data_IF_247404651413
#
_entry.id   IF_247404651413
#
_cell.length_a   1.000
_cell.length_b   1.000
_cell.length_c   1.000
_cell.angle_alpha   90.00
_cell.angle_beta   90.00
_cell.angle_gamma   90.00
#
_symmetry.space_group_name_H-M   'P 1'
#
loop_
_entity.id
_entity.type
_entity.pdbx_description
1 polymer ?
#
# COMPACT_ATOMS: atom_id res chain seq x y z
N UNK A 1 -39.58 -12.48 -4.90
CA UNK A 1 -39.02 -11.74 -6.16
C UNK A 1 -40.04 -11.42 -6.55
N UNK A 2 -39.17 -10.11 -7.37
CA UNK A 2 -39.58 -8.29 -7.37
C UNK A 2 -39.60 -8.50 -8.77
N UNK A 3 -40.35 -6.56 -9.23
CA UNK A 3 -40.08 -6.65 -10.65
C UNK A 3 -38.73 -5.90 -10.80
N UNK A 4 -38.34 -6.04 -11.91
CA UNK A 4 -37.11 -5.42 -12.01
C UNK A 4 -37.32 -3.94 -12.40
N UNK A 5 -36.75 -3.14 -12.25
CA UNK A 5 -36.50 -1.85 -12.25
C UNK A 5 -36.02 -0.68 -13.08
N UNK A 6 -35.32 -1.75 -13.64
CA UNK A 6 -34.19 -0.88 -14.70
C UNK A 6 -34.03 -1.84 -15.73
N UNK A 7 -33.52 -0.85 -16.71
CA UNK A 7 -33.15 -1.30 -17.62
C UNK A 7 -31.65 -1.29 -18.12
N UNK A 8 -31.12 -2.28 -18.73
CA UNK A 8 -29.41 -2.76 -18.39
C UNK A 8 -29.06 -2.98 -19.80
N UNK A 9 -28.08 -2.43 -20.53
CA UNK A 9 -27.87 -2.37 -21.75
C UNK A 9 -26.21 -2.14 -21.64
N UNK A 10 -25.40 -2.22 -22.42
CA UNK A 10 -23.95 -2.06 -23.01
C UNK A 10 -24.39 -0.62 -23.38
N UNK A 11 -23.11 -0.18 -23.40
CA UNK A 11 -22.70 1.31 -23.89
C UNK A 11 -22.53 1.21 -25.27
N UNK A 12 -22.98 1.54 -25.70
CA UNK A 12 -22.53 1.59 -27.63
C UNK A 12 -21.00 2.55 -28.08
N UNK A 13 -21.40 3.33 -27.01
CA UNK A 13 -20.21 4.55 -27.25
C UNK A 13 -18.75 4.32 -26.60
N UNK A 14 -19.10 3.71 -25.43
CA UNK A 14 -17.54 3.94 -24.44
C UNK A 14 -17.61 2.27 -23.89
N UNK A 15 -16.88 1.31 -24.50
CA UNK A 15 -16.28 0.00 -24.52
C UNK A 15 -16.43 -0.23 -23.04
N UNK A 16 -17.04 -1.64 -22.74
CA UNK A 16 -16.53 -2.28 -21.28
C UNK A 16 -17.44 -1.07 -20.96
N UNK A 17 -18.30 -0.77 -20.58
CA UNK A 17 -19.08 0.03 -20.13
C UNK A 17 -20.67 -0.07 -19.65
N UNK A 18 -21.88 -0.01 -18.76
CA UNK A 18 -22.71 -0.55 -18.53
C UNK A 18 -23.91 0.50 -18.41
N UNK A 19 -24.96 0.90 -18.98
CA UNK A 19 -25.95 1.98 -18.97
C UNK A 19 -27.23 1.03 -18.44
N UNK A 20 -27.19 2.10 -16.63
CA UNK A 20 -28.55 1.82 -15.75
C UNK A 20 -29.34 2.90 -16.14
N UNK A 21 -30.57 2.46 -16.52
CA UNK A 21 -31.41 3.41 -16.53
C UNK A 21 -33.11 2.92 -15.95
N UNK A 22 -33.73 3.61 -15.09
CA UNK A 22 -35.20 3.16 -14.56
C UNK A 22 -35.87 3.21 -14.87
N UNK A 23 -37.09 2.37 -15.32
CA UNK A 23 -38.06 2.05 -16.13
C UNK A 23 -39.29 3.18 -16.11
N UNK A 24 -39.48 3.89 -17.25
CA UNK A 24 -40.47 5.17 -16.75
C UNK A 24 -41.84 5.26 -16.38
N UNK A 25 -42.56 3.70 -15.57
CA UNK A 25 -43.44 3.55 -15.20
C UNK A 25 -43.16 3.08 -13.77
N UNK A 26 -41.92 3.14 -13.16
CA UNK A 26 -41.45 2.97 -11.96
C UNK A 26 -41.19 4.36 -11.15
N UNK A 27 -42.08 4.37 -10.05
CA UNK A 27 -41.98 5.68 -8.90
C UNK A 27 -40.79 5.42 -8.47
N UNK A 28 -40.58 4.13 -7.46
CA UNK A 28 -39.70 3.96 -6.27
C UNK A 28 -38.80 2.30 -6.76
N UNK A 29 -37.77 2.84 -7.03
CA UNK A 29 -36.80 1.56 -6.73
C UNK A 29 -36.75 0.84 -5.40
N UNK A 30 -37.00 -0.43 -5.60
CA UNK A 30 -36.81 -1.18 -4.23
C UNK A 30 -35.24 -0.88 -3.97
N UNK A 31 -34.86 -1.38 -2.34
CA UNK A 31 -33.58 -1.46 -1.97
C UNK A 31 -32.69 -2.11 -2.15
N UNK A 32 -33.04 -3.50 -2.35
CA UNK A 32 -31.97 -4.57 -3.09
C UNK A 32 -31.53 -3.94 -4.58
N UNK A 33 -32.31 -3.58 -5.31
CA UNK A 33 -31.98 -3.09 -6.60
C UNK A 33 -31.35 -2.30 -6.64
N UNK A 34 -31.29 -1.72 -5.96
CA UNK A 34 -30.59 0.24 -5.95
C UNK A 34 -28.80 -0.43 -5.33
N UNK A 35 -29.40 -1.25 -4.30
CA UNK A 35 -27.70 -1.82 -3.57
C UNK A 35 -26.82 -2.66 -4.73
N UNK A 36 -27.87 -3.34 -5.61
CA UNK A 36 -27.22 -4.25 -6.38
C UNK A 36 -26.80 -3.27 -7.80
N UNK A 37 -27.46 -2.24 -7.73
CA UNK A 37 -27.18 -1.33 -9.14
C UNK A 37 -25.74 -0.53 -8.80
N UNK A 38 -25.36 -0.24 -7.88
CA UNK A 38 -24.39 0.73 -7.13
C UNK A 38 -23.14 -0.19 -7.34
N UNK A 39 -23.20 -1.63 -6.49
CA UNK A 39 -22.27 -2.46 -6.32
C UNK A 39 -22.15 -3.07 -7.49
N UNK A 40 -22.25 -2.98 -8.33
CA UNK A 40 -22.16 -3.61 -10.26
C UNK A 40 -21.17 -2.24 -10.56
N UNK A 41 -22.03 -1.39 -10.38
CA UNK A 41 -21.04 0.00 -10.92
C UNK A 41 -19.48 0.21 -10.39
N UNK A 42 -19.88 -0.17 -8.80
CA UNK A 42 -17.93 0.06 -8.48
C UNK A 42 -17.53 -1.07 -8.92
N UNK A 43 -18.01 -2.06 -9.12
CA UNK A 43 -17.20 -3.66 -9.01
C UNK A 43 -16.75 -3.37 -10.61
N UNK A 44 -17.48 -2.51 -11.67
CA UNK A 44 -16.90 -2.57 -12.88
C UNK A 44 -15.77 -1.85 -13.16
N UNK A 45 -16.23 -0.26 -12.24
CA UNK A 45 -14.94 0.51 -12.49
C UNK A 45 -13.24 -0.18 -12.04
N UNK A 46 -13.29 -1.03 -11.05
CA UNK A 46 -12.30 -1.64 -10.33
C UNK A 46 -12.02 -2.84 -11.47
N UNK A 47 -12.85 -3.45 -12.21
CA UNK A 47 -12.21 -4.30 -13.16
C UNK A 47 -12.11 -4.01 -13.95
N UNK A 48 -11.89 -2.38 -14.93
CA UNK A 48 -11.74 -2.30 -15.98
C UNK A 48 -10.36 -1.54 -15.57
N UNK A 49 -9.93 -1.03 -14.48
CA UNK A 49 -8.87 -0.42 -14.07
C UNK A 49 -7.76 -1.55 -14.07
N UNK A 50 -8.13 -2.83 -13.58
CA UNK A 50 -7.90 -3.99 -13.06
C UNK A 50 -7.02 -4.66 -14.28
N UNK A 51 -8.17 -4.82 -15.22
CA UNK A 51 -7.69 -5.66 -16.43
C UNK A 51 -7.87 -4.81 -17.96
N UNK A 52 -7.11 -3.30 -17.48
CA UNK A 52 -6.74 -2.33 -18.70
C UNK A 52 -5.54 -2.84 -19.71
N UNK A 53 -4.97 -3.97 -19.43
CA UNK A 53 -3.77 -4.46 -20.72
C UNK A 53 -4.18 -5.71 -20.69
N UNK A 54 -5.29 -6.10 -20.25
CA UNK A 54 -5.77 -7.53 -20.39
C UNK A 54 -7.50 -7.92 -21.03
N UNK A 55 -7.51 -7.40 -22.23
CA UNK A 55 -8.69 -7.34 -23.12
C UNK A 55 -9.81 -8.53 -22.87
N UNK A 56 -8.94 -9.92 -23.23
CA UNK A 56 -9.69 -10.71 -23.07
C UNK A 56 -10.38 -11.01 -21.93
N UNK A 57 -9.56 -10.77 -20.72
CA UNK A 57 -9.80 -11.38 -19.13
C UNK A 57 -10.81 -9.81 -18.71
N UNK A 58 -11.20 -9.05 -18.98
CA UNK A 58 -11.63 -7.37 -19.17
C UNK A 58 -12.97 -8.27 -19.84
N UNK A 59 -13.21 -8.61 -21.24
CA UNK A 59 -14.42 -8.96 -21.75
C UNK A 59 -15.05 -10.27 -20.95
N UNK A 60 -14.43 -10.91 -20.68
CA UNK A 60 -14.81 -12.25 -19.63
C UNK A 60 -15.64 -11.70 -18.37
N UNK A 61 -14.60 -10.69 -17.64
CA UNK A 61 -15.04 -10.71 -16.44
C UNK A 61 -17.19 -9.04 -16.69
N UNK A 62 -16.12 -8.28 -17.70
CA UNK A 62 -17.64 -7.67 -18.36
C UNK A 62 -18.71 -8.18 -18.25
N UNK A 63 -18.73 -8.92 -19.21
CA UNK A 63 -19.96 -10.24 -19.86
C UNK A 63 -20.58 -10.49 -18.34
N UNK A 64 -19.58 -11.12 -17.46
CA UNK A 64 -20.44 -11.74 -15.98
C UNK A 64 -21.02 -10.49 -15.53
N UNK A 65 -20.26 -9.30 -15.43
CA UNK A 65 -21.05 -8.19 -14.63
C UNK A 65 -22.25 -7.80 -15.30
N UNK A 66 -22.39 -7.86 -16.71
CA UNK A 66 -23.84 -7.59 -17.37
C UNK A 66 -24.70 -8.44 -17.42
N UNK A 67 -24.32 -9.87 -17.30
CA UNK A 67 -25.47 -11.06 -17.21
C UNK A 67 -26.37 -10.98 -15.51
N UNK A 68 -25.02 -10.78 -14.70
CA UNK A 68 -25.63 -10.49 -13.05
C UNK A 68 -26.52 -8.87 -12.97
N UNK A 69 -26.45 -7.96 -13.45
CA UNK A 69 -27.39 -7.29 -13.22
C UNK A 69 -28.24 -7.05 -14.44
N UNK A 70 -28.08 -7.80 -15.44
CA UNK A 70 -29.47 -8.25 -16.47
C UNK A 70 -30.47 -9.33 -15.31
N UNK A 71 -29.96 -10.03 -14.95
CA UNK A 71 -30.86 -11.02 -14.03
C UNK A 71 -31.30 -10.45 -12.82
N UNK A 72 -30.82 -9.93 -12.55
CA UNK A 72 -30.91 -8.60 -10.70
C UNK A 72 -31.80 -7.59 -10.75
N UNK A 73 -31.79 -6.99 -12.05
CA UNK A 73 -32.59 -5.81 -12.68
C UNK A 73 -33.80 -5.30 -13.19
N UNK A 74 -33.01 -6.37 -14.39
CA UNK A 74 -34.53 -6.04 -15.53
C UNK A 74 -35.55 -6.84 -15.60
N UNK A 75 -35.67 -8.27 -15.35
CA UNK A 75 -36.96 -9.76 -15.81
C UNK A 75 -38.49 -8.54 -15.07
N UNK A 76 -39.14 -8.51 -15.61
CA UNK A 76 -40.58 -8.17 -15.44
C UNK A 76 -41.37 -8.50 -14.15
N UNK A 77 -41.24 -9.66 -14.18
CA UNK A 77 -41.95 -10.34 -12.93
C UNK A 77 -40.73 -11.77 -11.84
N UNK A 78 -39.92 -11.56 -12.38
CA UNK A 78 -38.35 -12.59 -11.44
C UNK A 78 -37.53 -11.87 -11.65
N UNK A 79 -37.16 -10.59 -10.93
CA UNK A 79 -35.92 -9.97 -10.47
C UNK A 79 -35.32 -10.57 -9.45
N UNK A 80 -33.99 -11.45 -9.90
CA UNK A 80 -33.41 -11.70 -8.66
C UNK A 80 -32.11 -10.83 -7.58
N UNK A 81 -32.12 -9.89 -6.88
CA UNK A 81 -31.09 -9.03 -6.91
C UNK A 81 -30.57 -9.57 -5.96
N UNK A 82 -30.95 -9.98 -4.80
CA UNK A 82 -29.88 -11.12 -4.34
C UNK A 82 -29.59 -12.08 -4.48
N UNK A 83 -29.73 -12.73 -5.20
CA UNK A 83 -29.21 -13.93 -5.52
C UNK A 83 -27.98 -13.47 -6.34
N UNK A 84 -27.82 -12.49 -7.21
CA UNK A 84 -27.32 -11.69 -8.10
C UNK A 84 -26.53 -10.88 -7.05
N UNK A 85 -26.44 -10.54 -5.91
CA UNK A 85 -25.34 -9.94 -5.54
C UNK A 85 -24.81 -10.60 -4.88
N UNK A 86 -25.20 -11.69 -3.80
CA UNK A 86 -24.28 -12.97 -4.17
C UNK A 86 -23.65 -13.49 -5.21
N UNK A 87 -23.89 -13.62 -6.21
CA UNK A 87 -22.79 -13.87 -7.51
C UNK A 87 -21.68 -12.97 -7.56
N UNK A 88 -22.19 -12.09 -7.01
CA UNK A 88 -21.39 -10.87 -7.59
C UNK A 88 -20.08 -10.79 -6.34
N UNK A 89 -20.85 -11.55 -5.30
CA UNK A 89 -19.22 -11.61 -4.12
C UNK A 89 -19.09 -12.73 -4.34
N UNK A 90 -19.40 -13.76 -4.98
CA UNK A 90 -18.15 -14.80 -5.25
C UNK A 90 -17.48 -14.15 -6.35
N UNK A 91 -17.90 -13.59 -7.53
CA UNK A 91 -16.98 -13.12 -8.70
C UNK A 91 -15.94 -12.01 -8.15
N UNK A 92 -16.31 -11.34 -7.18
CA UNK A 92 -15.12 -10.53 -6.23
C UNK A 92 -14.13 -11.24 -5.44
N UNK A 93 -14.57 -12.41 -5.32
CA UNK A 93 -13.69 -13.34 -4.27
C UNK A 93 -12.85 -14.04 -5.15
N UNK A 94 -13.44 -14.56 -6.56
CA UNK A 94 -12.48 -15.48 -7.38
C UNK A 94 -11.61 -14.04 -8.17
N UNK A 95 -12.38 -12.96 -8.22
CA UNK A 95 -11.18 -12.28 -9.24
C UNK A 95 -10.05 -11.59 -7.42
N UNK A 96 -10.43 -11.67 -6.71
CA UNK A 96 -9.82 -11.68 -5.53
C UNK A 96 -8.28 -12.90 -5.58
N UNK A 97 -8.83 -13.75 -5.45
CA UNK A 97 -7.79 -15.03 -5.12
C UNK A 97 -6.73 -14.89 -6.63
N UNK A 98 -7.75 -14.94 -7.99
CA UNK A 98 -6.79 -14.65 -8.92
C UNK A 98 -5.78 -13.90 -8.87
N UNK A 99 -5.91 -12.68 -8.69
CA UNK A 99 -5.34 -11.40 -8.90
C UNK A 99 -3.99 -11.08 -7.69
N UNK A 100 -4.85 -11.13 -6.31
CA UNK A 100 -3.94 -10.50 -5.33
C UNK A 100 -2.69 -11.00 -5.10
N UNK A 101 -2.57 -12.20 -5.28
CA UNK A 101 -0.93 -12.83 -5.10
C UNK A 101 -0.22 -11.86 -6.16
N UNK A 102 -0.60 -11.93 -7.66
CA UNK A 102 0.36 -11.38 -8.58
C UNK A 102 0.80 -9.64 -8.35
N UNK A 103 -0.57 -9.00 -7.76
CA UNK A 103 -0.71 -7.69 -7.53
C UNK A 103 0.96 -7.75 -6.14
N UNK A 104 0.46 -8.19 -5.46
CA UNK A 104 1.12 -8.33 -3.96
C UNK A 104 2.68 -8.69 -3.94
N UNK A 105 2.89 -9.58 -5.23
CA UNK A 105 4.19 -9.83 -5.61
C UNK A 105 5.00 -9.12 -6.33
N UNK A 106 4.04 -8.23 -7.38
CA UNK A 106 4.65 -6.99 -8.32
C UNK A 106 5.48 -5.77 -7.37
N UNK A 107 4.13 -5.57 -6.21
CA UNK A 107 4.24 -4.40 -6.18
C UNK A 107 5.38 -4.32 -4.36
N UNK A 108 5.62 -5.96 -4.33
CA UNK A 108 6.63 -6.42 -3.34
C UNK A 108 8.01 -6.21 -4.18
N UNK A 109 7.92 -6.62 -5.36
CA UNK A 109 9.58 -6.40 -5.81
C UNK A 109 9.95 -5.25 -5.77
N UNK A 110 8.75 -4.17 -6.58
CA UNK A 110 8.64 -3.10 -7.08
C UNK A 110 9.75 -1.80 -6.11
N UNK A 111 9.12 -2.59 -4.77
CA UNK A 111 9.49 -1.82 -3.69
C UNK A 111 10.93 -2.27 -3.00
N UNK A 112 11.14 -3.64 -3.09
CA UNK A 112 12.39 -4.07 -2.87
C UNK A 112 13.52 -3.69 -4.12
N UNK A 113 13.54 -3.51 -5.48
CA UNK A 113 13.78 -2.98 -6.63
C UNK A 113 14.21 -1.25 -6.37
N UNK A 114 13.22 -0.69 -6.04
CA UNK A 114 13.35 0.52 -5.44
C UNK A 114 14.17 0.89 -4.22
N UNK A 115 14.21 0.18 -3.10
CA UNK A 115 14.78 0.49 -2.06
C UNK A 115 16.34 -0.02 -2.20
N UNK A 116 16.85 -1.30 -2.94
CA UNK A 116 18.12 -1.61 -3.48
C UNK A 116 18.71 -0.46 -4.31
N UNK A 117 18.43 0.11 -5.39
CA UNK A 117 18.52 1.02 -6.27
C UNK A 117 18.83 2.24 -5.10
N UNK A 118 18.19 2.71 -4.53
CA UNK A 118 18.15 3.78 -3.42
C UNK A 118 19.28 3.55 -2.33
N UNK A 119 19.48 2.21 -1.60
CA UNK A 119 20.31 2.12 -0.77
C UNK A 119 21.69 1.63 -0.83
N UNK A 120 21.63 1.23 -1.93
CA UNK A 120 23.13 0.48 -2.39
C UNK A 120 24.07 0.76 -2.73
N UNK A 121 24.17 2.38 -3.42
CA UNK A 121 25.42 3.10 -3.57
C UNK A 121 25.73 4.14 -2.33
N UNK A 122 24.94 4.07 -1.12
CA UNK A 122 25.13 4.56 -0.11
C UNK A 122 25.52 3.76 0.53
N UNK A 123 25.53 2.47 0.92
CA UNK A 123 25.99 0.96 1.76
C UNK A 123 27.32 1.23 0.97
N UNK A 124 27.47 0.98 -0.06
CA UNK A 124 29.03 0.97 -0.29
C UNK A 124 29.79 1.83 -0.19
N UNK A 125 29.09 3.50 -0.06
CA UNK A 125 30.08 4.74 0.45
C UNK A 125 30.38 4.51 1.77
N UNK A 126 29.48 3.97 2.87
CA UNK A 126 29.62 3.72 3.99
C UNK A 126 30.73 2.44 4.18
N UNK A 127 31.05 1.84 3.49
CA UNK A 127 31.80 0.61 3.54
C UNK A 127 32.82 0.98 3.01
N UNK A 128 33.30 2.14 2.20
CA UNK A 128 34.33 2.36 2.07
C UNK A 128 35.05 3.31 2.81
N UNK A 129 33.88 4.29 3.44
CA UNK A 129 34.72 5.00 4.57
C UNK A 129 34.69 3.96 5.71
N UNK A 130 34.47 3.16 5.99
CA UNK A 130 34.72 2.33 7.72
C UNK A 130 36.11 1.62 6.75
N UNK A 131 36.61 0.81 5.78
CA UNK A 131 37.54 0.51 5.36
C UNK A 131 38.57 1.40 5.17
N UNK A 132 38.37 2.36 4.86
CA UNK A 132 39.77 3.81 5.01
C UNK A 132 39.29 4.23 6.35
N UNK A 133 39.07 4.28 7.57
CA UNK A 133 39.16 4.10 8.98
C UNK A 133 40.19 3.52 9.30
N UNK A 134 39.59 2.29 9.10
CA UNK A 134 40.36 1.17 9.88
C UNK A 134 41.96 0.83 9.29
N UNK A 135 42.57 1.79 8.34
CA UNK A 135 43.72 2.03 7.17
C UNK A 135 44.31 3.36 7.95
N UNK A 136 44.01 4.52 8.11
CA UNK A 136 44.40 5.85 8.53
C UNK A 136 44.12 6.42 9.95
N UNK A 137 42.98 5.56 10.36
CA UNK A 137 42.89 6.65 12.11
C UNK A 137 43.04 7.95 12.13
N UNK A 138 42.94 8.65 11.11
CA UNK A 138 43.07 10.23 11.22
C UNK A 138 41.97 10.30 12.22
N UNK A 139 41.64 11.57 12.28
CA UNK A 139 40.48 12.25 13.15
C UNK A 139 39.63 12.45 12.13
N UNK A 140 39.71 13.26 10.89
CA UNK A 140 38.71 13.47 10.22
C UNK A 140 38.42 12.62 9.50
N UNK A 141 38.45 11.18 9.37
CA UNK A 141 38.29 9.56 9.24
C UNK A 141 37.16 9.40 10.17
N UNK A 142 38.07 9.35 11.53
CA UNK A 142 36.50 9.16 12.85
C UNK A 142 35.55 10.17 12.75
N UNK A 143 35.16 11.39 12.15
CA UNK A 143 33.90 12.02 12.11
C UNK A 143 32.87 11.41 10.59
N UNK A 144 33.76 11.33 9.70
CA UNK A 144 32.98 10.34 8.70
C UNK A 144 32.85 9.07 9.35
N UNK A 145 33.79 8.24 9.80
CA UNK A 145 32.87 6.87 10.52
C UNK A 145 31.62 7.31 10.80
N UNK A 146 31.48 8.13 12.42
CA UNK A 146 30.30 8.23 13.01
C UNK A 146 29.22 8.84 12.04
N UNK A 147 29.22 9.29 10.88
CA UNK A 147 28.23 9.89 9.98
C UNK A 147 27.89 8.60 9.23
N UNK A 148 28.87 7.57 8.78
CA UNK A 148 28.31 6.75 8.08
C UNK A 148 27.32 5.61 8.99
N UNK A 149 27.19 5.91 10.04
CA UNK A 149 26.60 5.46 10.99
C UNK A 149 25.13 6.12 10.70
N UNK A 150 24.56 7.26 10.58
CA UNK A 150 23.45 7.57 10.10
C UNK A 150 22.96 7.34 8.89
N UNK A 151 24.07 6.99 7.86
CA UNK A 151 23.38 6.37 6.46
C UNK A 151 23.31 5.41 6.44
N UNK A 152 23.88 4.49 8.08
CA UNK A 152 23.65 2.57 8.23
C UNK A 152 22.23 3.01 8.57
N UNK A 153 22.11 4.14 9.13
CA UNK A 153 20.59 4.02 9.45
C UNK A 153 19.05 4.09 8.73
N UNK A 154 19.46 5.13 7.75
CA UNK A 154 18.83 5.26 5.95
C UNK A 154 19.09 4.00 5.71
N UNK A 155 19.71 3.50 5.50
CA UNK A 155 19.43 2.00 4.69
C UNK A 155 18.91 0.78 5.32
N UNK A 156 19.05 0.80 6.66
CA UNK A 156 18.41 -0.57 7.26
C UNK A 156 17.40 0.03 7.46
N UNK A 157 16.53 1.60 7.36
CA UNK A 157 15.30 1.90 7.16
C UNK A 157 14.31 1.30 6.01
N UNK A 158 14.97 1.44 4.84
CA UNK A 158 14.06 0.96 3.60
C UNK A 158 14.41 -0.67 3.43
N UNK A 159 15.32 -1.13 4.20
CA UNK A 159 15.35 -2.92 4.62
C UNK A 159 14.12 -3.14 5.16
N UNK A 160 13.92 -2.32 6.34
CA UNK A 160 12.87 -2.53 7.48
C UNK A 160 11.51 -2.56 6.57
N UNK A 161 11.15 -1.02 5.93
CA UNK A 161 10.07 -0.62 5.21
C UNK A 161 9.93 -2.49 4.26
N UNK A 162 10.45 -2.61 3.68
CA UNK A 162 10.46 -3.58 2.53
C UNK A 162 10.06 -5.13 3.32
N UNK A 163 10.52 -4.97 4.38
CA UNK A 163 10.54 -6.50 5.31
C UNK A 163 9.03 -5.86 6.06
N UNK A 164 8.76 -4.63 5.81
CA UNK A 164 7.17 -4.62 6.64
C UNK A 164 6.14 -5.12 6.06
N UNK A 165 6.22 -4.53 5.12
CA UNK A 165 5.37 -4.99 3.99
C UNK A 165 5.16 -6.50 4.06
N UNK A 166 6.50 -6.99 3.58
CA UNK A 166 6.93 -8.78 3.35
C UNK A 166 5.61 -9.29 4.31
N UNK A 167 5.89 -8.32 5.72
CA UNK A 167 5.36 -9.44 7.49
C UNK A 167 3.35 -8.49 7.18
N UNK A 168 3.03 -7.82 6.38
CA UNK A 168 2.09 -6.92 6.40
C UNK A 168 0.56 -8.27 5.60
N UNK A 169 -0.16 -8.43 5.90
CA UNK A 169 -1.30 -8.42 4.65
C UNK A 169 -1.47 -9.93 4.12
N UNK A 170 -1.97 -10.91 4.94
CA UNK A 170 -2.04 -12.23 3.82
C UNK A 170 -3.31 -11.90 2.52
N UNK A 171 -4.10 -11.04 3.07
CA UNK A 171 -5.29 -11.31 1.96
C UNK A 171 -5.76 -9.29 1.43
N UNK A 172 -5.77 -9.12 0.31
CA UNK A 172 -6.19 -7.88 -0.76
C UNK A 172 -8.04 -8.08 -0.27
N UNK A 173 -8.19 -6.89 -0.14
CA UNK A 173 -9.32 -6.82 -0.27
C UNK A 173 -10.08 -6.49 -2.12
N UNK A 174 -11.29 -6.41 -2.15
CA UNK A 174 -11.32 -6.12 -3.60
C UNK A 174 -10.69 -4.61 -4.40
N UNK A 175 -11.48 -3.52 -3.24
CA UNK A 175 -10.77 -2.39 -3.79
C UNK A 175 -9.65 -2.32 -3.90
N UNK A 176 -8.79 -2.75 -2.52
CA UNK A 176 -7.37 -2.81 -3.05
C UNK A 176 -6.60 -3.64 -3.60
N UNK A 177 -7.04 -4.16 -4.36
CA UNK A 177 -6.19 -5.03 -5.49
C UNK A 177 -6.02 -4.25 -6.97
N UNK A 178 -7.03 -2.23 -6.45
CA UNK A 178 -6.15 -0.82 -7.11
C UNK A 178 -5.33 -0.19 -6.41
N UNK A 179 -5.50 -0.36 -5.19
CA UNK A 179 -4.87 0.57 -4.17
C UNK A 179 -3.99 0.13 -3.46
N UNK A 180 -3.28 -0.44 -3.36
CA UNK A 180 -2.45 -1.54 -2.16
C UNK A 180 -2.30 -0.60 -1.16
N UNK A 181 -1.76 0.39 -0.63
CA UNK A 181 -1.76 1.28 0.19
C UNK A 181 -2.77 2.13 0.47
N UNK A 182 -2.66 2.65 1.64
CA UNK A 182 -3.97 3.51 2.19
C UNK A 182 -3.68 4.89 1.73
N UNK A 183 -2.15 5.30 1.87
CA UNK A 183 -2.01 6.79 1.82
C UNK A 183 -1.59 6.73 -0.01
N UNK A 184 -1.80 5.99 -0.99
CA UNK A 184 -1.41 5.97 -2.05
C UNK A 184 -0.34 6.40 -2.24
N UNK A 185 0.35 6.85 -1.86
CA UNK A 185 1.95 6.95 -1.70
C UNK A 185 3.08 6.06 -2.84
N UNK A 186 4.00 6.45 -3.77
CA UNK A 186 4.27 5.52 -5.07
C UNK A 186 5.55 5.02 -3.86
N UNK A 187 5.94 3.95 -4.12
CA UNK A 187 6.87 3.13 -3.68
C UNK A 187 8.45 3.55 -3.33
N UNK A 188 8.96 5.10 -4.05
CA UNK A 188 10.01 5.84 -4.04
C UNK A 188 9.74 6.73 -2.95
N UNK A 189 8.50 7.70 -3.18
CA UNK A 189 8.12 8.72 -2.34
C UNK A 189 8.38 8.40 -0.62
N UNK A 190 7.59 7.04 -0.85
CA UNK A 190 7.87 6.59 0.69
C UNK A 190 9.03 5.86 1.33
N UNK A 191 9.46 5.44 0.38
CA UNK A 191 11.32 5.09 1.14
C UNK A 191 12.13 6.58 1.19
N UNK A 192 11.95 7.40 0.36
CA UNK A 192 12.56 8.94 1.00
C UNK A 192 11.79 9.13 1.81
N UNK A 193 11.01 9.13 2.62
CA UNK A 193 9.81 10.21 3.58
C UNK A 193 9.97 8.96 4.26
N UNK A 194 9.95 7.68 5.00
CA UNK A 194 11.07 7.13 5.76
C UNK A 194 12.26 7.21 5.97
N UNK A 195 12.98 7.32 5.06
CA UNK A 195 14.80 7.57 5.12
C UNK A 195 14.93 9.43 5.87
N UNK A 196 14.22 9.98 5.42
CA UNK A 196 14.24 11.41 6.02
C UNK A 196 14.08 11.07 7.23
N UNK A 197 12.26 10.66 7.83
CA UNK A 197 12.48 10.37 9.66
C UNK A 197 13.45 9.71 9.99
N UNK A 198 13.96 8.94 9.39
CA UNK A 198 14.74 7.83 9.69
C UNK A 198 16.28 8.72 10.29
N UNK A 199 16.73 9.88 9.53
CA UNK A 199 17.47 10.52 9.34
C UNK A 199 17.20 11.70 11.05
N UNK A 200 15.84 11.82 11.04
CA UNK A 200 15.90 12.90 12.27
C UNK A 200 15.82 12.21 13.23
N UNK A 201 15.32 11.02 13.46
CA UNK A 201 15.42 10.11 14.56
C UNK A 201 17.09 9.90 14.92
N UNK A 202 17.57 9.39 13.72
CA UNK A 202 19.16 8.99 13.90
C UNK A 202 20.09 10.36 15.04
N UNK A 203 19.71 12.08 14.15
CA UNK A 203 20.32 13.08 15.33
C UNK A 203 19.47 13.46 16.55
N UNK A 204 18.28 12.76 16.35
CA UNK A 204 17.67 12.56 17.96
C UNK A 204 18.29 11.90 18.88
N UNK A 205 19.28 10.64 18.49
CA UNK A 205 19.73 9.72 19.08
C UNK A 205 21.26 9.84 19.48
N UNK A 206 21.71 10.78 18.12
CA UNK A 206 23.00 11.28 18.55
C UNK A 206 22.92 12.56 19.36
N UNK A 207 21.71 13.22 19.85
CA UNK A 207 21.69 14.70 21.02
C UNK A 207 21.73 13.82 21.85
N UNK A 208 21.08 12.35 22.23
CA UNK A 208 20.60 11.72 23.15
C UNK A 208 19.26 12.34 24.03
N UNK A 209 18.64 12.90 22.88
CA UNK A 209 16.64 13.77 23.24
C UNK A 209 16.28 12.24 23.03
N UNK A 210 16.17 11.08 22.46
CA UNK A 210 15.75 10.10 23.04
C UNK A 210 16.52 8.37 23.11
N UNK A 211 16.12 8.13 24.14
CA UNK A 211 17.24 7.34 24.57
C UNK A 211 16.38 6.02 24.25
N UNK A 212 16.31 4.99 23.58
CA UNK A 212 15.68 3.62 23.76
C UNK A 212 16.84 2.60 24.07
N UNK A 213 16.49 1.47 24.55
CA UNK A 213 17.47 0.18 25.25
C UNK A 213 16.40 -0.62 25.27
N UNK A 214 16.74 -1.47 24.56
CA UNK A 214 16.52 -3.13 24.30
C UNK A 214 17.31 -4.14 24.47
N UNK A 215 16.69 -4.44 25.54
CA UNK A 215 17.89 -5.29 26.75
C UNK A 215 19.45 -4.84 26.56
N UNK A 216 20.76 -5.60 25.76
CA UNK A 216 21.67 -5.18 26.22
C UNK A 216 22.00 -3.77 24.94
N UNK A 217 20.80 -3.49 24.17
CA UNK A 217 21.26 -2.76 22.85
C UNK A 217 20.53 -1.31 23.59
N UNK A 218 21.39 -0.40 23.26
CA UNK A 218 20.68 1.27 23.51
C UNK A 218 21.43 2.24 22.62
N UNK A 219 20.25 3.17 22.24
CA UNK A 219 20.62 4.14 21.05
C UNK A 219 21.87 4.92 21.32
N UNK A 220 22.49 4.96 22.44
CA UNK A 220 23.70 5.81 22.90
C UNK A 220 24.70 5.35 22.24
N UNK A 221 24.68 3.81 21.97
CA UNK A 221 26.06 3.27 21.18
C UNK A 221 25.45 3.74 19.41
N UNK A 222 24.66 4.15 18.96
CA UNK A 222 24.48 4.54 17.38
C UNK A 222 25.90 5.03 17.01
N UNK A 223 25.98 5.93 17.22
CA UNK A 223 27.27 6.41 16.76
C UNK A 223 28.82 5.92 16.82
N UNK A 224 28.48 4.95 17.62
CA UNK A 224 30.18 4.02 18.26
C UNK A 224 29.94 2.11 17.48
N UNK A 225 29.04 1.84 17.49
CA UNK A 225 28.27 0.94 17.18
C UNK A 225 27.74 0.55 15.43
N UNK A 226 27.87 -0.08 15.01
CA UNK A 226 27.58 0.18 13.47
C UNK A 226 26.49 -0.91 13.48
N UNK A 227 26.00 -2.22 14.40
CA UNK A 227 25.41 -3.18 14.15
C UNK A 227 24.12 -2.48 15.07
N UNK A 228 24.61 -1.55 16.29
CA UNK A 228 23.13 -0.78 16.75
C UNK A 228 22.74 0.31 15.59
N UNK A 229 23.06 0.79 14.97
CA UNK A 229 22.91 1.44 13.84
C UNK A 229 21.93 0.56 12.89
N UNK A 230 22.05 -0.83 12.33
CA UNK A 230 21.26 -1.04 11.73
C UNK A 230 20.18 -1.63 11.56
N UNK A 231 19.88 -2.11 13.57
CA UNK A 231 18.95 -2.85 14.31
C UNK A 231 18.19 -1.79 14.93
N UNK A 232 18.45 -0.54 15.22
CA UNK A 232 17.21 0.93 15.06
C UNK A 232 16.96 1.17 13.35
N UNK A 233 18.08 1.17 12.91
CA UNK A 233 17.07 1.67 11.56
C UNK A 233 16.31 0.33 10.87
N UNK A 234 16.27 -0.96 10.86
CA UNK A 234 15.04 -1.75 10.73
C UNK A 234 13.82 -1.70 11.53
N UNK A 235 14.47 -1.50 12.84
CA UNK A 235 12.72 -1.14 13.71
C UNK A 235 12.54 0.30 13.32
N UNK A 236 12.91 1.23 12.90
CA UNK A 236 12.07 2.43 12.19
C UNK A 236 11.66 2.70 11.08
N UNK A 237 12.27 1.51 10.05
CA UNK A 237 11.37 0.90 8.99
C UNK A 237 10.69 0.02 8.97
N UNK A 238 10.73 -1.02 10.08
CA UNK A 238 9.07 -1.80 10.35
C UNK A 238 8.40 -0.82 10.81
N UNK A 239 8.53 0.08 11.52
CA UNK A 239 7.52 0.71 12.71
C UNK A 239 7.04 2.13 11.62
N UNK A 240 7.10 1.99 10.55
CA UNK A 240 6.89 3.22 9.95
C UNK A 240 5.39 4.04 9.97
N UNK A 241 4.39 2.76 9.53
CA UNK A 241 2.91 3.28 9.97
C UNK A 241 2.90 3.73 11.63
N UNK A 242 3.52 3.13 12.39
CA UNK A 242 3.22 3.83 13.78
C UNK A 242 3.91 5.45 14.22
N UNK A 243 5.72 4.95 13.32
CA UNK A 243 6.32 6.29 13.41
C UNK A 243 5.44 7.48 13.18
N UNK A 244 5.17 7.86 12.25
CA UNK A 244 4.83 8.79 11.35
C UNK A 244 3.47 9.51 12.57
N UNK A 245 2.54 8.81 12.85
CA UNK A 245 1.36 9.39 13.42
C UNK A 245 1.87 9.64 15.12
N UNK A 246 2.59 8.77 15.79
CA UNK A 246 3.26 9.41 16.53
C UNK A 246 4.09 10.45 16.97
N UNK A 247 5.41 10.14 15.98
CA UNK A 247 6.07 11.46 15.66
C UNK A 247 5.27 13.06 15.60
N UNK A 248 4.18 12.79 14.64
CA UNK A 248 3.50 14.05 14.48
C UNK A 248 2.53 14.30 16.12
N UNK A 249 2.04 13.39 16.64
CA UNK A 249 1.49 14.09 17.68
C UNK A 249 2.53 13.90 18.85
N UNK A 250 3.56 13.54 18.81
CA UNK A 250 4.38 14.49 20.16
C UNK A 250 5.09 15.45 19.20
N UNK A 251 5.34 15.53 18.28
CA UNK A 251 6.10 16.87 17.79
C UNK A 251 4.89 18.04 18.19
N UNK A 252 3.66 17.82 17.96
CA UNK A 252 2.29 19.19 18.45
C UNK A 252 2.63 19.08 19.66
N UNK A 253 2.68 18.15 20.50
CA UNK A 253 2.65 17.91 21.86
C UNK A 253 3.54 19.01 22.61
N UNK A 254 4.98 18.84 22.15
CA UNK A 254 5.74 19.64 22.34
C UNK A 254 5.90 20.86 21.93
N UNK A 255 5.19 21.62 20.76
CA UNK A 255 5.25 22.67 20.63
C UNK A 255 3.56 23.47 21.24
N UNK A 256 2.60 22.77 22.00
CA UNK A 256 1.37 22.86 22.69
C UNK A 256 2.20 22.94 24.15
N UNK A 257 3.27 22.74 24.54
CA UNK A 257 4.14 22.58 25.53
C UNK A 257 4.48 24.24 26.40
N UNK A 258 4.86 24.81 24.92
CA UNK A 258 5.62 25.63 25.20
C UNK A 258 4.05 27.62 25.02
#
# INVERSE_FOLDING_TARGET
MEKGCYTVNKNEEIPFDIIFAVKPNISQVTENQQKLHLEIEKTLVVVRKLFENSTIELHHYFSQLLSLAQAGLTPEDNAQPIISFNALQQLKAEIIDKKSGEIKNTYFKTLGVKASYLGSPILLFCFIIKILYYFTQSDVINNLSTFSNFLFIWCASLLGVWLSFGARKTTLTFEELTTIEEDRLEPTIRLIFVGIISMIFALLFYKEAVVLEIGKISTKAVTTDSFTAIIFGIFLGLSEKFIGQKLTKKATSLFESI
#
